data_IF_021376244025
#
_entry.id   IF_021376244025
#
_cell.length_a   1.000
_cell.length_b   1.000
_cell.length_c   1.000
_cell.angle_alpha   90.00
_cell.angle_beta   90.00
_cell.angle_gamma   90.00
#
_symmetry.space_group_name_H-M   'P 1'
#
loop_
_entity.id
_entity.type
_entity.pdbx_description
1 polymer ?
#
# COMPACT_ATOMS: atom_id res chain seq x y z
N UNK A 1 14.21 -4.15 -8.16
CA UNK A 1 12.90 -4.18 -7.29
C UNK A 1 12.88 -3.21 -6.64
N UNK A 2 11.75 -2.77 -5.88
CA UNK A 2 11.25 -1.88 -4.55
C UNK A 2 11.22 -2.51 -3.82
N UNK A 3 11.52 -1.55 -2.84
CA UNK A 3 11.15 -1.50 -1.29
C UNK A 3 10.69 -0.43 -0.78
N UNK A 4 9.26 -0.72 0.39
CA UNK A 4 9.13 0.91 1.29
C UNK A 4 9.49 0.41 2.39
N UNK A 5 10.53 1.18 2.86
CA UNK A 5 10.72 1.69 4.30
C UNK A 5 9.78 2.32 5.33
N UNK A 6 9.44 1.71 5.67
CA UNK A 6 8.01 2.23 7.10
C UNK A 6 8.21 3.49 7.67
N UNK A 7 9.45 3.12 8.20
CA UNK A 7 10.05 4.20 9.31
C UNK A 7 10.07 5.64 8.77
N UNK A 8 10.83 5.49 6.86
CA UNK A 8 10.58 6.89 6.38
C UNK A 8 9.18 7.53 6.14
N UNK A 9 8.23 6.46 5.81
CA UNK A 9 6.82 7.21 5.81
C UNK A 9 6.14 7.88 7.34
N UNK A 10 7.00 7.43 8.24
CA UNK A 10 6.62 7.80 9.40
C UNK A 10 7.24 9.19 9.73
N UNK A 11 8.69 9.75 9.33
CA UNK A 11 9.11 10.43 9.35
C UNK A 11 8.47 12.23 8.60
N UNK A 12 7.83 11.39 7.35
CA UNK A 12 7.46 12.10 6.46
C UNK A 12 6.06 12.88 6.51
N UNK A 13 5.53 11.93 7.91
CA UNK A 13 3.87 12.75 8.88
C UNK A 13 4.33 13.96 9.26
N UNK A 14 5.72 14.74 9.96
CA UNK A 14 5.90 15.39 10.01
C UNK A 14 5.63 16.95 9.15
N UNK A 15 5.84 16.74 7.80
CA UNK A 15 5.71 17.30 7.25
C UNK A 15 4.62 17.55 6.16
N UNK A 16 3.29 16.68 6.15
CA UNK A 16 2.88 16.98 5.12
C UNK A 16 1.94 15.48 5.45
N UNK A 17 0.57 15.38 5.13
CA UNK A 17 -0.39 13.92 5.19
C UNK A 17 0.59 13.65 4.16
N UNK A 18 0.63 12.18 4.61
CA UNK A 18 1.44 10.73 3.56
C UNK A 18 -0.10 9.92 3.27
N UNK A 19 0.00 9.89 2.00
CA UNK A 19 -0.13 8.77 1.25
C UNK A 19 0.51 7.67 1.01
N UNK A 20 0.16 6.40 0.83
CA UNK A 20 0.85 5.39 0.55
C UNK A 20 0.25 4.37 -0.85
N UNK A 21 0.80 4.46 -1.78
CA UNK A 21 0.79 3.56 -3.33
C UNK A 21 1.41 2.65 -3.10
N UNK A 22 0.54 1.75 -2.69
CA UNK A 22 0.14 -0.01 -2.24
C UNK A 22 0.21 -0.92 -3.70
N UNK A 23 0.24 -0.15 -4.65
CA UNK A 23 0.35 -0.65 -5.95
C UNK A 23 1.44 -0.66 -6.73
N UNK A 24 1.88 0.81 -7.05
CA UNK A 24 3.03 0.95 -7.77
C UNK A 24 4.44 0.72 -6.51
N UNK A 25 4.00 0.41 -5.47
CA UNK A 25 4.89 -0.43 -3.97
C UNK A 25 5.47 -1.14 -4.64
N UNK A 26 4.87 -2.41 -5.08
CA UNK A 26 4.66 -3.39 -5.46
C UNK A 26 5.56 -4.23 -6.90
N UNK A 27 5.67 -3.03 -7.92
CA UNK A 27 6.60 -3.08 -9.37
C UNK A 27 7.58 -3.86 -9.19
N UNK A 28 8.14 -4.77 -10.26
CA UNK A 28 9.63 -4.84 -10.09
C UNK A 28 9.73 -4.24 -11.54
N UNK A 29 10.49 -3.25 -11.47
CA UNK A 29 11.36 -2.68 -12.43
C UNK A 29 12.15 -3.75 -13.23
N UNK A 30 11.65 -3.60 -14.58
CA UNK A 30 12.58 -4.53 -15.27
C UNK A 30 12.47 -5.60 -14.96
N UNK A 31 11.38 -6.27 -14.92
CA UNK A 31 10.86 -7.76 -14.29
C UNK A 31 10.19 -8.00 -15.82
N UNK A 32 9.96 -7.71 -16.42
CA UNK A 32 9.64 -8.06 -18.00
C UNK A 32 10.46 -7.12 -19.15
N UNK A 33 10.48 -8.12 -20.49
CA UNK A 33 11.12 -7.54 -21.58
C UNK A 33 10.75 -6.13 -22.17
N UNK A 34 9.57 -5.73 -21.81
CA UNK A 34 8.37 -4.80 -22.56
C UNK A 34 8.17 -3.91 -21.66
N UNK A 35 7.71 -4.43 -20.70
CA UNK A 35 6.91 -3.56 -19.17
C UNK A 35 7.52 -3.99 -17.61
N UNK A 36 6.88 -2.85 -16.79
CA UNK A 36 6.97 -3.49 -15.09
C UNK A 36 6.46 -4.79 -15.10
N UNK A 37 7.05 -5.55 -14.11
CA UNK A 37 5.89 -6.41 -13.54
C UNK A 37 5.57 -6.14 -12.04
N UNK A 38 4.92 -7.12 -11.56
CA UNK A 38 4.49 -7.00 -10.57
C UNK A 38 3.93 -7.95 -9.28
N UNK A 39 3.91 -7.66 -8.31
CA UNK A 39 3.20 -8.54 -7.11
C UNK A 39 2.00 -8.56 -6.45
N UNK A 40 0.77 -7.99 -7.49
CA UNK A 40 -0.54 -7.86 -6.79
C UNK A 40 -0.74 -8.96 -5.52
N UNK A 41 -0.27 -10.27 -5.87
CA UNK A 41 -0.52 -11.24 -5.00
C UNK A 41 -0.67 -10.68 -3.08
N UNK A 42 0.42 -9.97 -2.79
CA UNK A 42 0.79 -8.88 -1.77
C UNK A 42 0.81 -8.11 -1.55
N UNK A 43 -0.51 -7.36 -2.71
CA UNK A 43 -1.39 -5.53 -1.53
C UNK A 43 -1.64 -5.40 -0.59
N UNK A 44 -2.45 -6.69 -0.46
CA UNK A 44 -3.44 -6.93 1.13
C UNK A 44 -1.92 -6.64 2.46
N UNK A 45 -1.15 -7.27 1.64
CA UNK A 45 -0.25 -7.78 3.14
C UNK A 45 0.80 -6.28 3.02
N UNK A 46 0.68 -5.84 2.17
CA UNK A 46 1.75 -4.86 2.03
C UNK A 46 1.01 -3.35 2.28
N UNK A 47 -0.05 -3.16 1.62
CA UNK A 47 -1.04 -2.09 2.75
C UNK A 47 -1.13 -2.20 3.66
N UNK A 48 -1.48 -3.12 4.68
CA UNK A 48 -1.81 -3.27 5.44
C UNK A 48 -0.50 -3.43 6.83
N UNK A 49 0.68 -3.06 6.50
CA UNK A 49 1.72 -2.73 6.95
C UNK A 49 2.02 -1.52 6.73
N UNK A 50 1.69 -0.33 5.75
CA UNK A 50 1.54 0.30 5.51
C UNK A 50 0.69 1.31 6.48
N UNK A 51 -0.81 0.80 6.45
CA UNK A 51 -1.58 1.87 7.10
C UNK A 51 -1.28 1.49 8.79
N UNK A 52 -0.97 0.41 9.29
CA UNK A 52 0.13 0.17 10.63
C UNK A 52 0.67 1.65 11.30
N UNK A 53 0.85 2.32 10.49
CA UNK A 53 1.74 3.95 10.86
C UNK A 53 0.52 4.85 11.05
N UNK A 54 -0.76 4.39 10.44
CA UNK A 54 -1.70 6.02 11.08
C UNK A 54 -1.52 6.72 9.61
N UNK A 55 -1.24 6.10 8.80
CA UNK A 55 -1.22 7.03 7.54
C UNK A 55 -2.61 8.28 7.15
N UNK A 56 -2.48 9.47 6.51
CA UNK A 56 -3.79 10.14 5.77
C UNK A 56 -4.52 8.90 4.96
N UNK A 57 -3.58 8.64 4.10
CA UNK A 57 -4.66 7.53 2.97
C UNK A 57 -3.82 6.60 2.10
N UNK A 58 -4.67 6.05 1.86
CA UNK A 58 -4.13 4.55 0.72
C UNK A 58 -4.39 4.52 -0.55
N UNK A 59 -3.59 4.88 -1.81
CA UNK A 59 -3.71 4.56 -3.02
C UNK A 59 -3.60 3.51 -3.63
N UNK A 60 -4.55 2.87 -4.87
CA UNK A 60 -4.95 1.65 -5.23
C UNK A 60 -5.38 1.83 -6.80
N UNK A 61 -4.66 1.13 -7.40
CA UNK A 61 -5.22 0.69 -8.86
C UNK A 61 -5.75 -0.57 -8.93
N UNK A 62 -7.11 -0.75 -9.71
CA UNK A 62 -8.19 -1.78 -9.95
C UNK A 62 -8.54 -1.81 -11.43
N UNK A 63 -8.21 -2.88 -11.60
CA UNK A 63 -8.90 -3.60 -13.34
C UNK A 63 -9.86 -4.67 -13.19
N UNK A 64 -10.80 -4.82 -14.00
CA UNK A 64 -12.01 -5.50 -13.94
C UNK A 64 -11.29 -7.26 -14.07
N UNK A 65 -9.94 -6.88 -15.06
CA UNK A 65 -9.10 -7.95 -15.74
C UNK A 65 -7.25 -7.80 -15.77
N UNK A 66 -6.94 -7.94 -14.51
CA UNK A 66 -5.75 -7.30 -14.26
C UNK A 66 -4.93 -7.81 -15.76
N UNK A 67 -5.20 -8.96 -16.05
CA UNK A 67 -3.90 -9.58 -17.38
C UNK A 67 -4.46 -8.72 -18.31
N UNK A 68 -5.35 -8.06 -19.14
CA UNK A 68 -5.94 -6.91 -20.18
C UNK A 68 -5.34 -5.95 -19.84
N UNK A 69 -5.01 -5.47 -18.35
CA UNK A 69 -4.72 -4.00 -18.69
C UNK A 69 -3.45 -3.35 -19.24
N UNK A 70 -3.70 -2.24 -20.13
CA UNK A 70 -2.76 -1.67 -21.19
C UNK A 70 -1.21 -1.16 -19.96
N UNK A 71 -1.47 -0.83 -18.52
CA UNK A 71 -0.30 -0.61 -17.97
C UNK A 71 -0.38 -1.30 -16.70
N UNK A 72 0.43 -1.61 -15.82
CA UNK A 72 0.68 -2.05 -14.47
C UNK A 72 -0.50 -3.05 -14.13
N UNK A 73 -0.97 -3.91 -14.99
CA UNK A 73 -1.68 -4.78 -14.78
C UNK A 73 -1.19 -6.11 -13.53
N UNK A 74 0.18 -6.41 -13.72
CA UNK A 74 0.93 -6.75 -12.29
C UNK A 74 1.03 -6.45 -11.33
N UNK A 75 0.68 -5.34 -11.26
CA UNK A 75 0.38 -5.00 -9.45
C UNK A 75 -1.28 -4.35 -9.07
N UNK A 76 -2.13 -4.36 -10.32
CA UNK A 76 -3.48 -3.81 -10.01
C UNK A 76 -4.11 -4.94 -9.38
N UNK A 77 -5.13 -4.18 -8.20
CA UNK A 77 -5.92 -5.16 -7.78
C UNK A 77 -7.12 -5.30 -8.50
N UNK A 78 -7.62 -7.07 -8.60
CA UNK A 78 -8.67 -7.67 -9.50
C UNK A 78 -10.02 -6.68 -8.55
N UNK A 79 -10.88 -5.87 -9.30
CA UNK A 79 -11.88 -4.95 -8.95
C UNK A 79 -13.04 -5.59 -7.96
N UNK A 80 -12.92 -7.32 -8.34
CA UNK A 80 -13.98 -7.74 -7.73
C UNK A 80 -13.59 -8.08 -5.99
N UNK A 81 -12.26 -7.83 -5.86
CA UNK A 81 -11.83 -7.68 -4.68
C UNK A 81 -11.79 -6.81 -3.48
N UNK A 82 -12.07 -5.39 -4.69
CA UNK A 82 -11.75 -4.03 -3.90
C UNK A 82 -12.66 -4.22 -2.43
N UNK A 83 -13.23 -4.44 -2.21
CA UNK A 83 -14.83 -4.29 -1.23
C UNK A 83 -14.07 -5.06 0.02
N UNK A 84 -14.18 -5.91 0.01
CA UNK A 84 -13.75 -7.13 1.19
C UNK A 84 -11.97 -6.52 1.11
N UNK A 85 -11.33 -6.18 0.41
CA UNK A 85 -9.83 -5.22 0.41
C UNK A 85 -9.99 -4.32 1.42
N UNK A 86 -10.96 -3.28 1.25
CA UNK A 86 -11.40 -2.11 1.88
C UNK A 86 -11.49 -2.10 3.32
N UNK A 87 -12.35 -3.42 3.44
CA UNK A 87 -13.40 -3.46 4.81
C UNK A 87 -11.66 -3.68 5.73
N UNK A 88 -10.92 -4.88 5.29
CA UNK A 88 -9.75 -5.09 6.26
C UNK A 88 -8.78 -3.88 6.63
N UNK A 89 -8.34 -2.90 4.96
CA UNK A 89 -7.92 -1.76 5.65
C UNK A 89 -8.44 -0.79 6.25
N UNK A 90 -9.74 -0.77 6.71
CA UNK A 90 -10.50 0.05 7.60
C UNK A 90 -10.43 -0.32 8.90
N UNK A 91 -10.52 -1.68 8.89
CA UNK A 91 -10.56 -2.02 9.89
C UNK A 91 -9.32 -2.05 10.99
N UNK A 92 -7.53 -2.30 10.01
CA UNK A 92 -6.66 -2.27 10.59
C UNK A 92 -6.80 -0.57 10.96
N UNK A 93 -6.99 0.88 9.95
CA UNK A 93 -6.74 1.76 10.00
C UNK A 93 -7.60 2.25 11.37
N UNK A 94 -8.53 2.26 11.72
CA UNK A 94 -9.84 2.44 12.77
C UNK A 94 -8.57 1.89 13.92
N UNK A 95 -8.19 0.19 14.25
CA UNK A 95 -7.79 0.03 15.48
C UNK A 95 -6.32 0.92 15.49
N UNK A 96 -5.59 1.31 14.67
CA UNK A 96 -4.10 1.69 14.85
C UNK A 96 -4.53 3.65 15.55
N UNK A 97 -5.38 4.08 14.04
CA UNK A 97 -5.77 5.52 14.63
C UNK A 97 -6.96 5.94 16.42
N UNK A 98 -7.32 4.39 17.07
CA UNK A 98 -7.99 4.72 18.13
C UNK A 98 -6.67 4.85 19.13
N UNK A 99 -5.90 4.33 19.22
CA UNK A 99 -4.35 4.22 20.27
C UNK A 99 -3.88 5.45 20.55
N UNK A 100 -3.65 5.92 21.91
CA UNK A 100 -3.22 7.39 22.35
C UNK A 100 -1.51 6.67 21.79
N UNK A 101 -1.55 8.33 21.39
CA UNK A 101 -0.15 8.27 21.14
C UNK A 101 1.32 8.17 22.34
N UNK A 102 1.90 7.06 21.58
CA UNK A 102 3.05 5.97 22.47
C UNK A 102 4.49 6.80 22.30
N UNK A 103 5.06 7.61 23.52
CA UNK A 103 6.43 7.64 23.10
C UNK A 103 7.21 6.91 23.49
N UNK A 104 8.28 6.29 23.09
CA UNK A 104 9.13 5.16 23.07
C UNK A 104 10.40 5.96 23.33
N UNK A 105 10.61 6.92 23.44
CA UNK A 105 12.06 7.75 23.55
C UNK A 105 12.82 7.37 25.16
N UNK A 106 14.10 7.48 25.59
CA UNK A 106 14.49 7.23 26.61
C UNK A 106 14.20 8.62 27.31
N UNK A 107 14.00 9.07 28.29
CA UNK A 107 14.02 10.23 28.78
C UNK A 107 15.56 10.90 28.90
#
# INVERSE_FOLDING_TARGET
NLVVDMLGMDDMKQMAPVMFDATHALQRPGGRADSADGRRAQAAVLARSGLALGLAGLFIEAHPNPDEALCDGPCALPLNKLEPYLQQMQAVDQLVKSFQPLDTSSA
#
